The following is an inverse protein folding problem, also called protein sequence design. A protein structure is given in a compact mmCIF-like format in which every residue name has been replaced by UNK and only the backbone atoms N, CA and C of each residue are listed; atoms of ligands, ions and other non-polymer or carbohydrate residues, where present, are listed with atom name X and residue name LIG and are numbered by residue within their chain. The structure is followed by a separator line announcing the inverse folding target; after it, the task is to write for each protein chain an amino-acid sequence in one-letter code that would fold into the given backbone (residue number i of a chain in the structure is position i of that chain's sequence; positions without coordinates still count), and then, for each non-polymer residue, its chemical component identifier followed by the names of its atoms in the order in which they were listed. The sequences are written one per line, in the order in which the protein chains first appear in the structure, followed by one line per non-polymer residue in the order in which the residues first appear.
data_IF_974885689355
#
_entry.id   IF_974885689355
#
_cell.length_a   1.000
_cell.length_b   1.000
_cell.length_c   1.000
_cell.angle_alpha   90.00
_cell.angle_beta   90.00
_cell.angle_gamma   90.00
#
_symmetry.space_group_name_H-M   'P 1'
#
loop_
_entity.id
_entity.type
_entity.pdbx_description
1 polymer ?
#
# COMPACT_ATOMS: atom_id res chain seq x y z
N UNK A 1 11.41 14.35 1.99
CA UNK A 1 11.02 14.34 -0.06
C UNK A 1 9.60 14.02 0.58
N UNK A 2 8.33 14.74 -0.33
CA UNK A 2 7.22 14.48 0.05
C UNK A 2 6.74 13.88 -1.40
N UNK A 3 6.86 12.50 -1.46
CA UNK A 3 7.00 11.55 -2.64
C UNK A 3 5.34 11.17 -3.05
N UNK A 4 4.39 11.74 -2.05
CA UNK A 4 2.99 10.88 -2.25
C UNK A 4 2.56 13.08 -3.06
N UNK A 5 1.37 12.03 -3.76
CA UNK A 5 0.68 13.77 -4.46
C UNK A 5 -0.37 13.94 -2.80
N UNK A 6 -1.33 15.12 -2.91
CA UNK A 6 -1.70 15.49 -1.72
C UNK A 6 -2.82 14.84 -1.89
N UNK A 7 -3.42 14.58 -2.49
CA UNK A 7 -4.60 13.25 -2.25
C UNK A 7 -4.48 11.95 -1.54
N UNK A 8 -3.14 10.94 -2.13
CA UNK A 8 -2.84 10.07 -1.31
C UNK A 8 -2.40 10.18 0.06
N UNK A 9 -1.76 11.31 0.13
CA UNK A 9 -1.46 11.90 1.55
C UNK A 9 -3.12 11.81 2.37
N UNK A 10 -3.66 12.32 1.88
CA UNK A 10 -5.21 12.92 2.88
C UNK A 10 -6.10 11.13 2.93
N UNK A 11 -5.83 10.63 2.00
CA UNK A 11 -6.04 8.75 2.09
C UNK A 11 -5.44 8.22 3.44
N UNK A 12 -4.19 8.44 2.72
CA UNK A 12 -3.48 8.04 3.94
C UNK A 12 -3.49 8.39 5.25
N UNK A 13 -3.91 9.49 6.00
CA UNK A 13 -4.28 9.90 7.13
C UNK A 13 -5.33 9.93 7.41
N UNK A 14 -6.47 10.04 6.61
CA UNK A 14 -7.71 9.51 6.99
C UNK A 14 -7.43 7.75 7.83
N UNK A 15 -6.64 6.70 6.59
CA UNK A 15 -6.42 5.23 7.23
C UNK A 15 -5.84 5.51 8.46
N UNK A 16 -4.81 5.84 8.61
CA UNK A 16 -4.30 6.29 10.08
C UNK A 16 -5.55 6.73 10.97
N UNK A 17 -5.91 7.57 10.91
CA UNK A 17 -6.91 8.17 11.83
C UNK A 17 -8.06 7.12 12.45
N UNK A 18 -8.74 6.37 11.57
CA UNK A 18 -9.69 5.53 11.74
C UNK A 18 -8.55 4.30 11.77
N UNK A 19 -7.78 4.03 12.21
CA UNK A 19 -6.40 2.54 12.64
C UNK A 19 -7.27 1.73 11.63
N UNK A 20 -7.28 1.70 10.36
CA UNK A 20 -7.16 0.55 9.58
C UNK A 20 -5.78 -0.21 9.68
N UNK A 21 -6.11 -1.63 9.71
CA UNK A 21 -4.24 -2.15 9.31
C UNK A 21 -4.26 -2.25 7.61
N UNK A 22 -3.04 -1.73 7.53
CA UNK A 22 -2.70 -1.26 6.65
C UNK A 22 -1.21 -0.96 6.22
N UNK A 23 -0.43 -1.63 5.42
CA UNK A 23 0.68 -0.70 4.59
C UNK A 23 1.46 -0.64 3.38
N UNK A 24 1.87 0.47 2.74
CA UNK A 24 1.87 0.75 1.60
C UNK A 24 2.76 -0.23 0.72
N UNK A 25 2.38 -0.29 -0.25
CA UNK A 25 3.40 -1.79 -1.01
C UNK A 25 3.31 -0.78 -2.60
N UNK A 26 3.74 -1.91 -3.79
CA UNK A 26 3.58 -1.24 -4.92
C UNK A 26 4.72 -0.21 -5.19
N UNK A 27 4.81 0.65 -6.28
CA UNK A 27 5.15 2.02 -6.42
C UNK A 27 5.51 3.15 -5.88
N UNK A 28 5.17 3.38 -4.83
CA UNK A 28 5.35 4.51 -3.51
C UNK A 28 6.68 3.45 -2.43
N UNK A 29 6.31 2.25 -2.18
CA UNK A 29 7.66 1.29 -1.51
C UNK A 29 9.18 1.42 -2.02
N UNK A 30 8.43 1.46 -3.92
CA UNK A 30 9.69 1.34 -4.49
C UNK A 30 10.68 2.67 -4.37
N UNK A 31 10.10 3.85 -4.46
CA UNK A 31 10.27 4.92 -4.46
C UNK A 31 10.84 5.15 -3.06
N UNK A 32 9.81 4.77 -2.00
CA UNK A 32 10.50 5.04 -0.78
C UNK A 32 12.29 4.08 -0.41
N UNK A 33 12.60 2.89 -0.86
CA UNK A 33 13.50 2.09 -1.38
C UNK A 33 14.68 3.04 -1.83
N UNK A 34 14.70 4.18 -2.59
CA UNK A 34 15.37 5.12 -3.22
C UNK A 34 15.31 4.63 -4.93
N UNK A 35 14.77 4.28 -5.69
CA UNK A 35 14.25 4.04 -6.61
C UNK A 35 13.49 5.14 -7.37
N UNK A 36 14.19 6.22 -7.45
CA UNK A 36 13.29 7.42 -7.99
C UNK A 36 12.51 7.02 -9.22
N UNK A 37 11.49 6.96 -9.57
CA UNK A 37 10.87 6.65 -10.43
C UNK A 37 9.34 7.41 -10.51
N UNK A 38 8.61 7.02 -11.48
CA UNK A 38 7.08 7.65 -11.62
C UNK A 38 6.29 6.27 -11.37
N UNK A 39 5.18 6.73 -10.41
CA UNK A 39 3.84 6.13 -10.20
C UNK A 39 2.77 6.66 -10.51
N UNK A 40 1.23 6.16 -11.01
CA UNK A 40 0.43 6.47 -11.08
C UNK A 40 -0.95 6.49 -10.24
N UNK A 41 -0.20 5.70 -8.99
CA UNK A 41 -1.14 4.63 -8.39
C UNK A 41 -1.06 4.79 -6.90
N UNK A 42 -1.50 4.49 -6.15
CA UNK A 42 -1.28 4.55 -4.60
C UNK A 42 -1.72 3.00 -4.43
N UNK A 43 -1.04 1.97 -4.10
CA UNK A 43 -0.98 0.26 -3.63
C UNK A 43 -1.05 0.41 -2.68
N UNK A 44 -2.16 -0.06 -1.66
CA UNK A 44 -2.49 -0.31 -0.21
C UNK A 44 -2.36 -2.00 0.17
N UNK A 45 -1.57 -2.94 0.69
CA UNK A 45 -2.16 -4.26 0.91
C UNK A 45 -2.35 -3.65 2.76
N UNK A 46 -4.35 -4.28 2.88
CA UNK A 46 -4.95 -4.14 3.87
C UNK A 46 -5.25 -5.62 4.75
N UNK A 47 -4.76 -5.81 6.32
CA UNK A 47 -5.31 -6.97 6.80
C UNK A 47 -6.50 -7.30 6.48
N UNK A 48 -6.70 -8.60 5.94
CA UNK A 48 -8.33 -9.49 5.10
C UNK A 48 -8.95 -9.88 6.80
N UNK A 49 -9.90 -9.03 6.75
CA UNK A 49 -10.55 -9.01 8.05
C UNK A 49 -11.61 -8.17 7.77
N UNK A 50 -13.35 -8.75 8.40
CA UNK A 50 -14.25 -7.92 8.32
C UNK A 50 -14.27 -6.68 9.09
N UNK A 51 -13.61 -6.56 10.62
CA UNK A 51 -13.07 -5.87 11.67
C UNK A 51 -12.86 -4.45 10.85
N UNK A 52 -11.41 -5.13 9.90
CA UNK A 52 -10.69 -3.91 9.58
C UNK A 52 -11.67 -3.22 7.75
N UNK A 53 -11.96 -4.11 7.40
CA UNK A 53 -12.96 -3.42 6.57
C UNK A 53 -14.34 -2.07 6.77
N UNK A 54 -14.49 -2.62 8.19
CA UNK A 54 -15.75 -1.32 8.85
C UNK A 54 -14.59 -0.35 8.95
N UNK A 55 -13.60 -0.17 9.39
CA UNK A 55 -12.35 0.63 9.76
C UNK A 55 -12.36 1.77 8.37
N UNK A 56 -11.86 0.63 7.53
CA UNK A 56 -11.82 1.06 6.03
C UNK A 56 -12.90 2.00 5.78
N UNK A 57 -14.09 1.27 5.87
CA UNK A 57 -15.37 2.20 5.16
C UNK A 57 -15.25 3.58 5.73
N UNK A 58 -15.27 3.29 7.28
CA UNK A 58 -15.43 4.91 7.91
C UNK A 58 -14.78 5.85 7.33
N UNK A 59 -13.11 5.43 7.34
CA UNK A 59 -12.13 5.78 6.90
C UNK A 59 -12.19 7.09 5.49
N UNK A 60 -12.67 5.85 4.63
CA UNK A 60 -13.38 6.53 3.00
C UNK A 60 -14.43 7.89 2.84
N UNK A 61 -15.36 7.27 3.91
CA UNK A 61 -17.02 8.06 4.67
C UNK A 61 -16.45 9.56 4.64
N UNK A 62 -15.54 9.05 5.69
CA UNK A 62 -14.80 10.45 6.26
C UNK A 62 -13.62 11.01 5.00
N UNK A 63 -13.01 10.43 4.29
CA UNK A 63 -12.20 11.04 2.96
C UNK A 63 -13.29 12.00 2.15
N UNK A 64 -13.87 11.30 2.20
CA UNK A 64 -15.24 11.53 1.07
C UNK A 64 -15.67 10.80 -0.18
N UNK A 65 -16.05 10.15 0.14
CA UNK A 65 -16.01 8.92 -0.73
C UNK A 65 -17.77 8.83 -0.33
N UNK A 66 -18.63 8.32 -1.43
CA UNK A 66 -19.91 8.02 -1.63
C UNK A 66 -20.58 7.43 -1.14
N UNK A 67 -21.58 7.23 -0.09
CA UNK A 67 -21.94 6.75 0.45
C UNK A 67 -22.33 5.47 -0.46
N UNK A 68 -22.99 5.59 -1.86
CA UNK A 68 -23.18 4.58 -2.66
C UNK A 68 -21.86 3.51 -3.26
N UNK A 69 -20.62 3.86 -3.22
CA UNK A 69 -19.44 3.24 -3.65
C UNK A 69 -19.03 2.78 -2.23
N UNK A 70 -19.45 2.87 -1.07
CA UNK A 70 -19.25 2.31 0.36
C UNK A 70 -20.07 1.12 0.05
N UNK A 71 -21.19 1.43 -0.11
CA UNK A 71 -22.56 -0.02 -0.19
C UNK A 71 -21.89 -1.10 -0.98
N UNK A 72 -21.34 -1.02 -2.04
CA UNK A 72 -20.44 -1.72 -2.71
C UNK A 72 -19.26 -2.48 -1.62
N UNK A 73 -18.65 -1.56 -1.06
CA UNK A 73 -17.57 -2.36 -0.33
C UNK A 73 -18.03 -3.34 0.69
N UNK A 74 -19.65 -2.89 1.55
CA UNK A 74 -19.83 -3.40 2.62
C UNK A 74 -20.09 -4.66 2.04
N UNK A 75 -20.86 -4.98 0.77
CA UNK A 75 -20.99 -6.51 0.38
C UNK A 75 -19.81 -7.53 0.09
N UNK A 76 -18.80 -6.93 -0.12
CA UNK A 76 -17.38 -7.36 -0.07
C UNK A 76 -17.01 -8.11 1.25
N UNK A 77 -16.80 -9.52 1.40
CA UNK A 77 -16.35 -10.23 2.38
C UNK A 77 -14.63 -10.94 2.42
N UNK A 78 -13.94 -9.78 3.64
CA UNK A 78 -12.79 -9.17 3.95
C UNK A 78 -12.46 -10.95 4.84
N UNK A 79 -13.05 -11.89 5.04
CA UNK A 79 -12.78 -12.58 5.36
C UNK A 79 -12.21 -13.85 4.08
N UNK A 80 -12.93 -13.50 3.00
CA UNK A 80 -12.15 -14.59 1.84
C UNK A 80 -11.89 -13.87 1.29
N UNK A 81 -10.22 -13.66 0.57
CA UNK A 81 -9.35 -12.28 0.52
C UNK A 81 -9.99 -12.41 -1.28
N UNK A 82 -10.27 -10.83 -1.43
CA UNK A 82 -10.05 -10.28 -2.53
C UNK A 82 -8.69 -10.41 -3.37
N UNK A 83 -8.53 -10.03 -4.62
CA UNK A 83 -6.95 -10.53 -5.20
C UNK A 83 -6.69 -8.78 -4.91
N UNK A 84 -8.40 -8.20 -5.86
CA UNK A 84 -7.42 -6.48 -5.87
C UNK A 84 -9.17 -5.80 -5.72
N UNK A 85 -8.98 -4.42 -5.41
CA UNK A 85 -10.27 -3.56 -5.58
C UNK A 85 -9.76 -2.16 -5.65
N UNK A 86 -9.93 -1.24 -6.38
CA UNK A 86 -9.45 0.06 -6.97
C UNK A 86 -10.49 1.59 -6.21
N UNK A 87 -10.36 2.00 -6.05
CA UNK A 87 -11.22 3.71 -5.90
C UNK A 87 -10.22 4.61 -6.61
N UNK A 88 -11.11 5.98 -7.70
CA UNK A 88 -10.45 6.80 -8.31
C UNK A 88 -9.68 6.39 -9.38
N UNK A 89 -9.38 7.36 -10.61
CA UNK A 89 -8.96 6.84 -11.86
C UNK A 89 -7.74 7.46 -11.39
N UNK A 90 -6.60 7.30 -12.56
CA UNK A 90 -5.34 8.16 -12.48
C UNK A 90 -5.15 9.40 -12.83
N UNK A 91 -4.37 10.20 -12.05
CA UNK A 91 -3.26 9.52 -11.30
C UNK A 91 -3.43 9.57 -10.22
N UNK A 92 -5.19 9.43 -9.44
CA UNK A 92 -5.12 9.35 -8.27
C UNK A 92 -5.96 7.89 -8.00
N UNK A 93 -5.34 7.09 -8.71
CA UNK A 93 -5.92 5.69 -8.14
C UNK A 93 -5.19 5.48 -7.46
N UNK A 94 -6.32 4.46 -6.43
CA UNK A 94 -5.56 4.04 -5.26
C UNK A 94 -5.97 1.65 -4.84
N UNK A 95 -5.36 1.50 -5.67
CA UNK A 95 -5.41 -0.03 -5.67
C UNK A 95 -5.09 -0.54 -3.64
N UNK A 96 -6.33 -0.84 -3.26
CA UNK A 96 -6.39 -1.81 -2.24
C UNK A 96 -6.16 -3.47 -2.41
N UNK A 97 -5.25 -4.20 -2.12
CA UNK A 97 -5.20 -5.22 -2.08
C UNK A 97 -5.53 -6.13 -0.70
N UNK A 98 -6.27 -7.29 -0.61
CA UNK A 98 -6.45 -7.94 0.77
C UNK A 98 -5.38 -9.08 0.53
N UNK A 99 -4.78 -9.53 -0.91
CA UNK A 99 -3.72 -10.85 -0.82
C UNK A 99 -2.82 -10.54 -1.35
N UNK A 100 -1.57 -10.57 -1.18
CA UNK A 100 -0.41 -10.80 -2.18
C UNK A 100 -0.02 -12.11 -1.95
N UNK A 101 0.64 -12.66 -3.16
CA UNK A 101 1.07 -13.87 -3.30
C UNK A 101 2.35 -14.46 -2.29
N UNK A 102 2.44 -15.59 -1.83
CA UNK A 102 3.22 -15.94 -1.13
C UNK A 102 3.84 -15.03 0.53
N UNK A 103 2.79 -14.37 0.52
CA UNK A 103 2.87 -13.34 1.97
C UNK A 103 1.71 -13.28 2.62
N UNK A 104 2.07 -13.35 4.38
CA UNK A 104 0.67 -13.25 5.48
C UNK A 104 0.93 -12.26 5.89
N UNK A 105 -0.42 -11.27 5.82
CA UNK A 105 -0.10 -9.84 6.60
C UNK A 105 0.17 -9.57 7.90
N UNK A 106 -0.27 -10.94 8.59
CA UNK A 106 0.49 -10.64 10.35
C UNK A 106 1.72 -11.29 10.34
N UNK A 107 2.33 -11.76 9.30
CA UNK A 107 3.50 -12.43 9.31
C UNK A 107 4.39 -10.89 9.24
N UNK A 108 3.98 -10.00 7.98
CA UNK A 108 4.68 -9.35 7.50
C UNK A 108 4.65 -7.72 8.27
N UNK A 109 3.49 -7.75 8.94
CA UNK A 109 3.27 -5.85 9.70
C UNK A 109 4.58 -5.73 10.52
N UNK A 110 4.95 -7.13 11.22
CA UNK A 110 5.90 -7.16 12.49
C UNK A 110 7.24 -6.46 12.06
N UNK A 111 7.62 -6.72 10.73
CA UNK A 111 9.10 -6.00 10.19
C UNK A 111 8.65 -4.49 9.51
N UNK A 112 7.27 -3.88 8.65
CA UNK A 112 7.11 -2.69 8.80
C UNK A 112 8.07 -2.08 8.58
N UNK A 113 8.03 -1.09 8.01
CA UNK A 113 8.97 0.15 8.19
C UNK A 113 8.20 1.27 8.28
N UNK A 114 8.63 2.60 8.77
CA UNK A 114 7.59 3.41 8.48
C UNK A 114 7.70 4.72 8.20
N UNK A 115 7.47 5.58 7.24
CA UNK A 115 7.80 6.76 7.23
C UNK A 115 7.03 7.89 7.70
N UNK A 116 7.60 9.52 7.91
CA UNK A 116 6.52 10.41 8.47
C UNK A 116 5.52 10.58 7.85
N UNK A 117 4.81 11.26 7.59
CA UNK A 117 3.60 11.84 7.17
C UNK A 117 2.47 12.97 7.75
N UNK A 118 3.37 14.07 7.70
CA UNK A 118 2.63 15.47 8.89
C UNK A 118 3.06 14.98 10.63
N UNK A 119 1.38 14.69 10.73
CA UNK A 119 1.52 14.36 12.36
C UNK A 119 1.29 12.58 12.69
N UNK A 120 1.44 11.77 11.87
CA UNK A 120 1.40 10.43 11.45
C UNK A 120 2.90 9.95 10.69
N UNK A 121 2.61 8.39 11.32
CA UNK A 121 3.50 7.28 11.27
C UNK A 121 3.05 6.59 10.44
N UNK A 122 3.34 6.53 8.54
CA UNK A 122 2.76 5.60 7.69
C UNK A 122 3.19 3.83 7.50
N UNK A 123 2.84 3.19 7.94
CA UNK A 123 3.79 1.94 7.62
C UNK A 123 3.62 1.85 5.82
N UNK A 124 4.95 1.16 5.67
CA UNK A 124 5.30 0.78 4.40
C UNK A 124 6.18 -1.04 4.26
N UNK A 125 5.78 -1.70 3.49
CA UNK A 125 6.55 -2.89 3.58
C UNK A 125 7.96 -2.68 3.53
N UNK A 126 8.27 -3.77 4.22
CA UNK A 126 9.79 -3.89 4.68
C UNK A 126 10.38 -4.16 2.98
N UNK A 127 11.55 -4.02 2.79
CA UNK A 127 12.23 -4.11 1.18
C UNK A 127 12.44 -5.32 1.46
N UNK A 128 12.57 -6.32 1.99
CA UNK A 128 12.85 -7.89 1.50
C UNK A 128 11.53 -8.59 1.21
N UNK A 129 10.46 -8.07 1.61
CA UNK A 129 8.92 -8.47 1.33
C UNK A 129 8.79 -8.01 0.28
N UNK A 130 9.26 -6.66 0.16
CA UNK A 130 8.62 -5.98 -0.80
C UNK A 130 9.22 -6.75 -2.47
N UNK A 131 10.70 -7.00 -2.64
CA UNK A 131 10.90 -8.02 -3.29
C UNK A 131 10.60 -9.29 -3.58
N UNK A 132 10.13 -9.86 -2.49
CA UNK A 132 9.28 -11.09 -2.36
C UNK A 132 8.05 -11.04 -3.17
N UNK A 133 7.52 -10.00 -3.00
CA UNK A 133 5.86 -9.46 -3.38
C UNK A 133 6.38 -9.51 -4.82
N UNK A 134 7.32 -9.09 -5.52
CA UNK A 134 7.64 -8.76 -6.75
C UNK A 134 7.86 -9.81 -7.71
N UNK A 135 8.52 -10.78 -7.12
CA UNK A 135 9.41 -11.93 -7.73
C UNK A 135 8.25 -12.87 -8.45
N UNK A 136 6.97 -12.75 -7.47
CA UNK A 136 5.93 -13.66 -8.06
C UNK A 136 4.96 -13.31 -9.15
N UNK A 137 4.96 -11.84 -9.47
CA UNK A 137 3.76 -11.22 -10.95
C UNK A 137 4.14 -11.70 -11.67
N UNK A 138 6.12 -12.00 -12.36
CA UNK A 138 5.87 -12.00 -13.49
C UNK A 138 6.17 -10.74 -14.46
N UNK A 139 6.04 -9.85 -13.82
CA UNK A 139 5.87 -8.06 -14.96
C UNK A 139 6.41 -7.45 -14.98
N UNK A 140 7.39 -7.35 -16.35
CA UNK A 140 8.39 -6.44 -16.52
C UNK A 140 9.15 -5.82 -15.60
N UNK A 141 8.32 -4.51 -15.53
CA UNK A 141 8.13 -3.58 -14.76
C UNK A 141 8.85 -3.94 -13.43
N UNK A 142 8.19 -5.31 -12.48
CA UNK A 142 8.64 -5.33 -11.18
C UNK A 142 9.93 -6.20 -11.66
N UNK A 143 10.68 -6.50 -12.44
CA UNK A 143 11.75 -6.94 -12.90
C UNK A 143 12.89 -5.80 -13.03
N UNK A 144 12.33 -4.96 -13.45
CA UNK A 144 13.01 -3.86 -13.27
C UNK A 144 13.26 -2.54 -11.98
N UNK A 145 12.05 -3.03 -11.49
CA UNK A 145 12.40 -2.25 -9.73
C UNK A 145 13.07 -3.34 -9.27
N UNK A 146 13.27 -4.61 -9.08
CA UNK A 146 14.08 -5.07 -8.43
C UNK A 146 15.56 -5.29 -8.44
N UNK A 147 15.93 -5.32 -9.91
CA UNK A 147 16.99 -4.90 -9.99
C UNK A 147 17.99 -3.93 -9.80
N UNK A 148 16.96 -2.65 -9.91
CA UNK A 148 17.53 -0.96 -9.76
C UNK A 148 17.77 -1.43 -8.09
N UNK A 149 16.80 -1.55 -7.31
CA UNK A 149 16.24 -1.35 -5.65
C UNK A 149 17.90 -1.99 -5.21
N UNK A 150 18.10 -3.64 -6.11
CA UNK A 150 18.97 -4.39 -5.67
C UNK A 150 20.73 -3.73 -5.75
N UNK A 151 20.74 -2.91 -6.90
CA UNK A 151 21.81 -1.92 -7.07
C UNK A 151 21.85 -0.90 -6.19
N UNK A 152 21.31 -0.21 -5.65
CA UNK A 152 20.84 1.00 -4.78
C UNK A 152 21.01 0.25 -3.58
N UNK A 153 20.69 -0.59 -2.82
CA UNK A 153 20.61 -1.29 -1.52
C UNK A 153 22.61 -1.98 -1.76
N UNK A 154 22.94 -2.16 -2.64
CA UNK A 154 24.84 -3.06 -2.44
C UNK A 154 25.68 -1.73 -2.35
N UNK A 155 25.23 -0.54 -2.86
CA UNK A 155 25.66 0.82 -2.16
C UNK A 155 25.55 1.00 -0.75
N UNK A 156 24.43 1.16 -0.53
CA UNK A 156 23.61 1.46 0.75
C UNK A 156 24.72 0.42 1.84
N UNK A 157 24.85 -0.40 1.82
CA UNK A 157 25.64 -1.47 2.78
C UNK A 157 27.05 -1.40 2.97
N UNK A 158 27.67 -0.56 1.39
CA UNK A 158 29.14 0.04 1.41
C UNK A 158 29.48 1.14 2.18
N UNK A 159 28.59 1.73 3.32
CA UNK A 159 28.69 3.02 3.61
C UNK A 159 28.44 2.38 5.16
#
# INVERSE_FOLDING_TARGET
MNILIEEHQELLLCLAKHRVDFMVVGGYAVIYYGYERITGDLDIWLKSSNANKERLANALIDFGIEKTDIASLHGMDFNNPLSVFCIGEKPRRTDFHTLIDNLKFEEIINYVNYFPLKNKNIPVIHYNHLILSKLTTGRMKDKADIEELERINKYRKKQ
#
